data_IF_557411022888
#
_entry.id   IF_557411022888
#
_cell.length_a   1.000
_cell.length_b   1.000
_cell.length_c   1.000
_cell.angle_alpha   90.00
_cell.angle_beta   90.00
_cell.angle_gamma   90.00
#
_symmetry.space_group_name_H-M   'P 1'
#
loop_
_entity.id
_entity.type
_entity.pdbx_description
1 polymer ?
#
# COMPACT_ATOMS: atom_id res chain seq x y z
N UNK A 1 -19.56 20.86 -26.58
CA UNK A 1 -19.36 20.37 -25.59
C UNK A 1 -17.61 19.97 -26.27
N UNK A 2 -17.03 20.60 -25.77
CA UNK A 2 -15.03 20.21 -26.44
C UNK A 2 -14.92 19.56 -24.69
N UNK A 3 -14.23 18.57 -24.92
CA UNK A 3 -13.48 18.14 -23.79
C UNK A 3 -13.99 17.08 -22.72
N UNK A 4 -15.35 16.53 -23.27
CA UNK A 4 -16.49 15.73 -22.02
C UNK A 4 -15.63 14.06 -21.67
N UNK A 5 -15.17 13.52 -23.04
CA UNK A 5 -14.43 12.42 -23.52
C UNK A 5 -13.21 12.60 -22.31
N UNK A 6 -12.22 13.32 -22.57
CA UNK A 6 -11.13 13.61 -21.72
C UNK A 6 -11.33 13.60 -20.03
N UNK A 7 -12.30 14.19 -20.17
CA UNK A 7 -12.75 14.83 -18.66
C UNK A 7 -13.12 13.35 -17.99
N UNK A 8 -14.05 12.51 -18.40
CA UNK A 8 -14.61 11.19 -18.38
C UNK A 8 -13.19 10.54 -17.97
N UNK A 9 -12.10 10.45 -18.79
CA UNK A 9 -11.25 9.57 -18.51
C UNK A 9 -10.47 10.17 -17.08
N UNK A 10 -10.65 11.17 -17.31
CA UNK A 10 -9.50 11.72 -16.31
C UNK A 10 -10.46 11.52 -14.54
N UNK A 11 -11.73 11.35 -14.87
CA UNK A 11 -12.79 10.88 -13.41
C UNK A 11 -12.04 9.41 -13.21
N UNK A 12 -12.48 8.31 -14.53
CA UNK A 12 -12.29 7.16 -13.99
C UNK A 12 -10.41 6.73 -13.40
N UNK A 13 -9.62 7.84 -13.87
CA UNK A 13 -7.87 7.60 -13.77
C UNK A 13 -7.97 8.18 -11.84
N UNK A 14 -8.90 8.69 -11.76
CA UNK A 14 -9.11 9.29 -10.30
C UNK A 14 -9.58 8.53 -9.42
N UNK A 15 -10.95 7.45 -9.98
CA UNK A 15 -11.32 6.29 -9.20
C UNK A 15 -9.99 5.58 -9.03
N UNK A 16 -9.65 5.35 -9.70
CA UNK A 16 -8.40 4.12 -9.62
C UNK A 16 -7.94 4.58 -8.50
N UNK A 17 -7.04 5.80 -8.54
CA UNK A 17 -6.29 6.54 -7.79
C UNK A 17 -6.55 6.38 -6.40
N UNK A 18 -7.90 6.65 -6.37
CA UNK A 18 -8.88 6.66 -4.80
C UNK A 18 -9.04 5.50 -4.36
N UNK A 19 -9.13 4.38 -5.03
CA UNK A 19 -9.38 3.00 -4.83
C UNK A 19 -7.81 2.45 -4.24
N UNK A 20 -6.83 2.76 -4.87
CA UNK A 20 -5.30 2.25 -4.53
C UNK A 20 -5.01 3.08 -2.95
N UNK A 21 -5.52 4.21 -3.04
CA UNK A 21 -5.56 4.92 -1.26
C UNK A 21 -6.16 4.18 -0.58
N UNK A 22 -7.85 4.26 -0.46
CA UNK A 22 -8.43 3.35 0.35
C UNK A 22 -7.93 1.77 0.81
N UNK A 23 -7.33 1.19 -0.45
CA UNK A 23 -6.72 -0.02 -0.24
C UNK A 23 -5.81 -0.10 0.45
N UNK A 24 -4.76 0.66 0.37
CA UNK A 24 -3.41 1.16 1.19
C UNK A 24 -3.90 1.26 3.12
N UNK A 25 -4.88 2.38 3.00
CA UNK A 25 -5.42 2.55 4.15
C UNK A 25 -6.08 1.17 5.18
N UNK A 26 -6.76 0.58 4.48
CA UNK A 26 -7.67 -0.81 4.77
C UNK A 26 -6.51 -1.87 5.35
N UNK A 27 -5.34 -2.18 4.73
CA UNK A 27 -4.31 -2.85 4.81
C UNK A 27 -3.16 -2.87 6.24
N UNK A 28 -3.27 -1.57 6.04
CA UNK A 28 -2.56 -1.17 7.22
C UNK A 28 -3.47 -1.31 8.91
N UNK A 29 -4.72 -0.90 8.58
CA UNK A 29 -5.94 -1.34 9.38
C UNK A 29 -5.76 -2.74 10.01
N UNK A 30 -5.72 -3.51 9.07
CA UNK A 30 -6.27 -5.31 8.98
C UNK A 30 -4.67 -5.76 9.87
N UNK A 31 -3.62 -5.37 9.29
CA UNK A 31 -2.45 -5.52 9.65
C UNK A 31 -2.30 -5.03 11.60
N UNK A 32 -2.38 -3.88 11.76
CA UNK A 32 -2.83 -3.22 13.16
C UNK A 32 -3.41 -4.22 14.02
N UNK A 33 -4.69 -4.77 13.23
CA UNK A 33 -6.08 -5.57 14.29
C UNK A 33 -5.06 -7.38 14.41
N UNK A 34 -5.10 -7.60 13.33
CA UNK A 34 -4.52 -8.72 13.30
C UNK A 34 -3.13 -8.97 14.43
N UNK A 35 -1.64 -7.79 14.19
CA UNK A 35 -0.89 -8.11 15.32
C UNK A 35 -1.53 -7.31 16.66
N UNK A 36 -2.56 -7.24 16.59
CA UNK A 36 -2.88 -6.61 18.20
C UNK A 36 -3.88 -8.09 18.85
N UNK A 37 -4.54 -9.27 17.85
CA UNK A 37 -5.12 -10.46 18.17
C UNK A 37 -3.82 -11.20 18.75
N UNK A 38 -3.23 -11.42 17.76
CA UNK A 38 -1.96 -12.27 18.28
C UNK A 38 -1.14 -12.14 19.34
N UNK A 39 -1.50 -10.86 19.83
CA UNK A 39 -0.91 -10.00 21.11
C UNK A 39 -2.09 -10.44 22.47
N UNK A 40 -3.15 -10.29 21.80
CA UNK A 40 -3.86 -10.88 22.70
C UNK A 40 -4.17 -12.21 23.42
N UNK A 41 -4.38 -13.05 22.21
CA UNK A 41 -3.75 -14.26 22.59
C UNK A 41 -2.41 -15.00 23.09
N UNK A 42 -1.78 -14.19 22.75
CA UNK A 42 -0.01 -14.64 23.22
C UNK A 42 -0.07 -14.14 24.69
N UNK A 43 -0.47 -13.36 25.27
CA UNK A 43 -0.90 -12.57 26.81
C UNK A 43 -1.59 -13.61 27.27
N UNK A 44 -2.69 -14.23 27.18
CA UNK A 44 -3.53 -15.02 27.47
C UNK A 44 -2.94 -16.51 27.71
N UNK A 45 -2.32 -17.10 27.05
CA UNK A 45 -2.09 -18.56 26.99
C UNK A 45 -0.35 -18.45 27.52
N UNK A 46 0.42 -17.29 27.65
CA UNK A 46 1.57 -17.15 27.91
C UNK A 46 2.44 -17.77 26.60
N UNK A 47 2.14 -17.87 25.77
CA UNK A 47 2.57 -18.12 24.65
C UNK A 47 3.32 -17.81 23.74
N UNK A 48 4.70 -17.75 23.40
CA UNK A 48 5.41 -16.34 22.76
C UNK A 48 5.54 -16.89 21.33
N UNK A 49 4.82 -18.03 20.93
CA UNK A 49 5.02 -18.69 19.60
C UNK A 49 3.99 -17.62 18.37
N UNK A 50 2.68 -17.36 19.46
CA UNK A 50 2.18 -16.08 18.58
C UNK A 50 2.27 -15.29 17.88
N UNK A 51 3.68 -14.37 18.74
CA UNK A 51 3.85 -13.02 18.56
C UNK A 51 5.51 -13.72 17.29
N UNK A 52 5.50 -14.99 17.22
CA UNK A 52 6.60 -15.16 15.69
C UNK A 52 5.68 -15.15 14.68
N UNK A 53 4.39 -15.28 14.88
CA UNK A 53 3.28 -15.73 13.63
C UNK A 53 3.16 -13.71 13.30
N UNK A 54 3.62 -13.09 14.26
CA UNK A 54 3.35 -11.33 13.18
C UNK A 54 4.77 -11.12 12.72
N UNK A 55 5.78 -11.81 12.95
CA UNK A 55 7.01 -11.45 12.18
C UNK A 55 6.82 -12.27 10.64
N UNK A 56 5.35 -13.06 10.13
CA UNK A 56 5.45 -13.33 8.68
C UNK A 56 3.97 -12.36 7.95
N UNK A 57 3.13 -12.23 9.06
CA UNK A 57 2.07 -10.83 9.09
C UNK A 57 2.87 -9.92 8.30
N UNK A 58 3.80 -9.30 9.26
CA UNK A 58 3.98 -7.64 8.80
C UNK A 58 4.57 -7.46 7.53
N UNK A 59 5.57 -8.25 7.38
CA UNK A 59 6.14 -8.12 6.11
C UNK A 59 4.99 -8.48 5.14
N UNK A 60 4.25 -9.33 4.99
CA UNK A 60 3.35 -9.50 3.90
C UNK A 60 2.25 -8.44 4.11
N UNK A 61 1.88 -7.83 5.24
CA UNK A 61 0.94 -6.65 4.51
C UNK A 61 1.96 -5.59 4.04
N UNK A 62 3.30 -5.21 4.57
CA UNK A 62 4.25 -4.17 3.98
C UNK A 62 4.60 -4.21 2.60
N UNK A 63 4.65 -5.27 2.06
CA UNK A 63 4.89 -5.95 0.44
C UNK A 63 3.78 -5.21 -0.08
N UNK A 64 2.44 -5.66 0.33
CA UNK A 64 0.89 -5.16 -0.37
C UNK A 64 0.51 -3.89 -0.05
N UNK A 65 1.28 -3.34 0.85
CA UNK A 65 1.10 -1.54 0.84
C UNK A 65 1.95 -1.18 -0.41
N UNK A 66 3.67 -1.68 -0.22
CA UNK A 66 4.23 -0.85 -1.09
C UNK A 66 3.32 -1.12 -2.93
N UNK A 67 3.09 -2.32 -2.99
CA UNK A 67 1.65 -2.41 -4.31
C UNK A 67 1.01 -1.22 -4.27
N UNK A 68 -0.10 -0.87 -4.11
CA UNK A 68 -0.82 -0.10 -3.66
C UNK A 68 -0.38 1.28 -3.85
N UNK A 69 0.72 1.75 -3.32
CA UNK A 69 1.60 2.93 -3.34
C UNK A 69 2.08 3.10 -4.68
N UNK A 70 2.50 1.97 -5.11
CA UNK A 70 3.48 2.03 -6.76
C UNK A 70 2.44 2.42 -7.53
N UNK A 71 1.01 1.87 -6.83
CA UNK A 71 0.45 1.40 -8.70
C UNK A 71 -0.79 2.97 -8.65
N UNK A 72 -1.01 3.53 -6.86
CA UNK A 72 -1.51 4.86 -7.38
C UNK A 72 -0.25 5.98 -7.70
N UNK A 73 0.96 5.83 -7.67
CA UNK A 73 1.58 6.77 -8.21
C UNK A 73 1.95 6.82 -9.88
N UNK A 74 1.62 5.29 -10.53
CA UNK A 74 1.88 5.43 -11.28
C UNK A 74 0.18 5.77 -12.24
N UNK A 75 -1.19 5.30 -11.23
CA UNK A 75 -2.20 5.98 -11.94
C UNK A 75 -1.77 7.88 -12.04
N UNK A 76 -0.96 8.20 -11.31
CA UNK A 76 -0.88 9.63 -10.90
C UNK A 76 -0.28 10.47 -11.93
N UNK A 77 0.87 9.42 -12.48
CA UNK A 77 1.73 9.85 -13.41
C UNK A 77 0.70 9.76 -15.28
N UNK A 78 0.12 8.19 -15.25
CA UNK A 78 -0.81 8.53 -16.26
C UNK A 78 -1.93 9.69 -16.24
N UNK A 79 -2.40 9.58 -14.96
CA UNK A 79 -3.37 11.46 -14.95
C UNK A 79 -2.89 12.59 -15.43
N UNK A 80 -1.28 12.42 -15.26
CA UNK A 80 -0.45 14.05 -15.38
C UNK A 80 -0.53 13.57 -16.87
N UNK A 81 -0.08 12.76 -17.59
CA UNK A 81 0.56 12.67 -18.92
C UNK A 81 -1.21 13.01 -19.86
N UNK A 82 -2.28 12.49 -19.44
CA UNK A 82 -3.67 12.37 -19.95
C UNK A 82 -4.01 14.32 -19.87
N UNK A 83 -3.54 14.75 -18.92
CA UNK A 83 -4.31 16.04 -18.44
C UNK A 83 -3.48 16.78 -19.40
N UNK A 84 -2.46 16.91 -19.70
CA UNK A 84 -1.39 17.95 -20.77
C UNK A 84 -1.83 17.50 -22.23
N UNK A 85 -2.66 16.31 -22.71
CA UNK A 85 -2.54 16.07 -23.91
C UNK A 85 -4.16 16.90 -24.78
N UNK A 86 -3.84 16.93 -25.82
CA UNK A 86 -4.81 17.70 -26.71
C UNK A 86 -6.07 16.28 -26.66
N UNK A 87 -7.10 16.07 -26.66
CA UNK A 87 -8.11 15.46 -26.68
C UNK A 87 -8.40 14.61 -27.97
N UNK A 88 -7.79 14.90 -29.02
CA UNK A 88 -7.65 14.81 -30.37
C UNK A 88 -6.36 13.27 -29.94
N UNK A 89 -5.74 13.40 -29.27
CA UNK A 89 -4.08 12.62 -28.91
C UNK A 89 -4.13 11.63 -27.84
N UNK A 90 -5.36 11.41 -27.19
CA UNK A 90 -5.81 10.58 -25.87
C UNK A 90 -6.07 9.44 -26.46
N UNK A 91 -5.41 7.93 -26.43
CA UNK A 91 -5.61 7.16 -26.95
C UNK A 91 -6.60 6.30 -25.39
N UNK A 92 -7.27 6.82 -24.90
CA UNK A 92 -8.02 6.73 -24.17
C UNK A 92 -7.52 4.79 -23.15
N UNK A 93 -6.38 4.68 -22.71
CA UNK A 93 -6.02 3.38 -21.92
C UNK A 93 -5.96 3.98 -20.67
N UNK A 94 -6.27 2.82 -20.09
CA UNK A 94 -6.28 2.51 -18.52
C UNK A 94 -5.32 1.67 -18.25
N UNK A 95 -3.84 1.62 -19.15
CA UNK A 95 -2.77 1.05 -18.45
C UNK A 95 -1.91 1.95 -18.04
N UNK A 96 -1.57 2.00 -16.68
CA UNK A 96 -0.49 2.80 -16.50
C UNK A 96 0.97 1.87 -16.96
N UNK A 97 2.25 2.41 -17.02
CA UNK A 97 3.62 1.81 -17.03
C UNK A 97 4.11 0.79 -15.90
N UNK A 98 4.23 -0.43 -16.63
CA UNK A 98 4.55 -1.58 -16.05
C UNK A 98 5.75 -1.31 -14.92
N UNK A 99 5.27 -2.28 -13.95
CA UNK A 99 6.26 -2.05 -12.64
C UNK A 99 7.54 -3.02 -12.75
N UNK A 100 8.54 -2.22 -12.98
CA UNK A 100 10.27 -3.08 -12.58
C UNK A 100 10.40 -3.16 -11.44
N UNK A 101 11.67 -3.92 -10.80
CA UNK A 101 11.58 -4.35 -9.68
C UNK A 101 12.42 -3.19 -8.63
N UNK A 102 12.90 -2.12 -9.34
CA UNK A 102 13.59 -0.87 -8.63
C UNK A 102 12.48 -0.21 -8.41
N UNK A 103 11.12 0.28 -8.96
CA UNK A 103 9.80 0.85 -8.53
C UNK A 103 9.22 0.23 -7.40
N UNK A 104 9.44 -1.44 -7.40
CA UNK A 104 9.07 -1.93 -6.12
C UNK A 104 9.63 -1.69 -4.76
N UNK A 105 11.00 -1.30 -5.04
CA UNK A 105 11.95 -1.54 -4.14
C UNK A 105 11.75 0.13 -3.45
N UNK A 106 12.09 1.08 -4.48
CA UNK A 106 12.13 2.61 -4.17
C UNK A 106 10.69 3.39 -4.26
N UNK A 107 9.87 2.89 -4.59
CA UNK A 107 8.60 3.76 -4.66
C UNK A 107 7.68 2.69 -4.08
N UNK A 108 7.52 1.54 -3.51
CA UNK A 108 6.45 0.68 -3.13
C UNK A 108 7.00 0.94 -1.29
N UNK A 109 8.13 -0.15 -0.99
CA UNK A 109 8.44 -0.86 -0.29
C UNK A 109 9.23 -0.18 0.94
N UNK A 110 10.37 0.31 0.12
CA UNK A 110 10.98 1.54 1.35
C UNK A 110 11.05 3.11 1.26
N UNK A 111 9.17 3.58 0.71
CA UNK A 111 8.81 4.45 1.19
C UNK A 111 8.74 5.50 2.82
N UNK A 112 8.98 6.55 2.73
CA UNK A 112 9.42 7.58 3.89
C UNK A 112 8.00 7.19 4.44
N UNK A 113 6.44 6.69 3.91
CA UNK A 113 5.89 6.47 5.11
C UNK A 113 5.42 5.12 5.28
N UNK A 114 6.04 4.35 4.64
CA UNK A 114 6.03 2.65 4.83
C UNK A 114 6.94 1.97 5.97
N UNK A 115 8.37 2.63 5.82
CA UNK A 115 9.73 2.10 6.33
C UNK A 115 9.14 2.49 7.99
N UNK A 116 8.35 3.87 8.62
CA UNK A 116 8.58 4.51 9.87
C UNK A 116 7.07 3.05 10.42
N UNK A 117 6.26 3.30 9.83
CA UNK A 117 4.99 2.76 9.78
C UNK A 117 4.95 0.91 10.37
N UNK A 118 5.74 0.10 9.48
CA UNK A 118 5.88 -1.27 9.46
C UNK A 118 6.93 -1.43 10.17
N UNK A 119 8.14 -0.98 10.50
CA UNK A 119 9.10 -0.47 11.93
C UNK A 119 8.97 -0.25 12.69
N UNK A 120 8.04 0.56 13.31
CA UNK A 120 7.61 0.35 14.32
C UNK A 120 7.06 -0.87 15.04
N UNK A 121 5.92 -1.03 14.06
CA UNK A 121 5.48 -2.51 14.17
C UNK A 121 5.87 -3.40 14.49
N UNK A 122 7.26 -3.50 13.54
CA UNK A 122 8.35 -5.13 13.95
C UNK A 122 9.27 -4.95 15.54
N UNK A 123 9.49 -3.11 15.90
CA UNK A 123 10.04 -3.15 17.30
C UNK A 123 9.50 -3.41 18.03
N UNK A 124 8.26 -3.06 18.30
CA UNK A 124 6.79 -3.52 19.15
C UNK A 124 6.85 -4.87 19.45
N UNK A 125 6.57 -5.69 18.28
CA UNK A 125 6.89 -6.92 17.88
C UNK A 125 7.80 -7.58 18.57
N UNK A 126 9.40 -7.38 18.47
CA UNK A 126 10.39 -7.20 19.19
C UNK A 126 10.35 -7.21 21.03
N UNK A 127 10.08 -6.33 20.98
CA UNK A 127 9.70 -5.82 22.24
C UNK A 127 8.88 -7.00 23.30
N UNK A 128 7.90 -6.88 22.86
CA UNK A 128 7.05 -8.15 23.39
C UNK A 128 7.73 -9.25 23.42
N UNK A 129 8.46 -10.31 22.47
CA UNK A 129 9.01 -10.89 22.55
C UNK A 129 10.19 -11.47 23.54
N UNK A 130 10.79 -9.95 23.94
CA UNK A 130 11.88 -9.90 25.00
C UNK A 130 11.19 -9.69 26.33
N UNK A 131 9.96 -9.67 26.41
CA UNK A 131 9.29 -9.36 28.20
C UNK A 131 8.71 -10.40 27.99
N UNK A 132 8.21 -11.38 27.02
CA UNK A 132 7.56 -13.03 27.93
C UNK A 132 8.66 -13.99 27.29
N UNK A 133 10.06 -13.93 27.46
CA UNK A 133 11.24 -14.57 27.50
C UNK A 133 11.93 -14.70 28.65
#
# INVERSE_FOLDING_TARGET
>A
MANENKIKHLEFIQNVITRMNSNSFMIKGWCVTLVAALFALGAKDSNVNFAIIAYIVIPTFWVLDGFFIIREKHFRNLYNQVRLKDEEEIDYSMMPKPLNIGDWIADGIATYTLVPFYGVMLIATFAVLIMFN
#
